data_IF_137480881331
#
_entry.id   IF_137480881331
#
_cell.length_a   1.000
_cell.length_b   1.000
_cell.length_c   1.000
_cell.angle_alpha   90.00
_cell.angle_beta   90.00
_cell.angle_gamma   90.00
#
_symmetry.space_group_name_H-M   'P 1'
#
loop_
_entity.id
_entity.type
_entity.pdbx_description
1 polymer ?
#
# COMPACT_ATOMS: atom_id res chain seq x y z
N UNK A 1 52.80 -79.46 -1.85
CA UNK A 1 53.83 -78.38 -1.50
C UNK A 1 53.52 -76.89 -1.56
N UNK A 2 53.28 -76.73 -0.45
CA UNK A 2 54.46 -75.70 1.08
C UNK A 2 54.02 -74.50 0.54
N UNK A 3 53.53 -73.70 1.19
CA UNK A 3 53.44 -73.27 2.89
C UNK A 3 54.88 -72.44 2.67
N UNK A 4 54.30 -71.01 2.79
CA UNK A 4 54.71 -70.26 3.63
C UNK A 4 55.70 -68.98 3.26
N UNK A 5 55.43 -67.48 3.22
CA UNK A 5 56.46 -66.02 2.97
C UNK A 5 56.95 -66.07 1.25
N UNK A 6 56.34 -64.73 1.29
CA UNK A 6 56.50 -63.55 1.52
C UNK A 6 55.43 -62.53 1.64
N UNK A 7 55.69 -62.27 3.08
CA UNK A 7 54.91 -61.46 3.76
C UNK A 7 55.72 -59.66 3.54
N UNK A 8 55.56 -59.25 2.52
CA UNK A 8 55.35 -57.64 2.42
C UNK A 8 54.85 -57.37 1.33
N UNK A 9 53.48 -56.97 1.21
CA UNK A 9 52.14 -56.14 1.19
C UNK A 9 51.09 -56.62 1.65
N UNK A 10 50.97 -56.98 3.05
CA UNK A 10 49.89 -56.36 3.83
C UNK A 10 50.29 -55.91 5.00
N UNK A 11 50.98 -54.97 4.57
CA UNK A 11 50.81 -53.53 4.90
C UNK A 11 49.55 -52.30 4.60
N UNK A 12 48.27 -52.20 5.14
CA UNK A 12 47.42 -51.04 5.07
C UNK A 12 46.44 -51.12 3.85
N UNK A 13 46.13 -51.99 3.39
CA UNK A 13 44.34 -52.16 2.65
C UNK A 13 43.60 -52.82 4.12
N UNK A 14 43.72 -51.30 4.91
CA UNK A 14 42.57 -51.36 6.08
C UNK A 14 42.03 -49.79 6.13
N UNK A 15 41.27 -49.46 5.33
CA UNK A 15 40.73 -47.69 5.10
C UNK A 15 41.26 -46.62 4.47
N UNK A 16 40.68 -46.28 3.24
CA UNK A 16 41.53 -45.37 2.64
C UNK A 16 40.93 -45.07 1.64
N UNK A 17 39.03 -45.12 1.28
CA UNK A 17 38.72 -44.54 0.37
C UNK A 17 39.19 -43.05 1.25
N UNK A 18 39.61 -42.21 0.00
CA UNK A 18 40.33 -41.00 0.34
C UNK A 18 38.75 -40.54 -0.35
N UNK A 19 37.98 -40.41 0.59
CA UNK A 19 37.24 -39.52 0.62
C UNK A 19 37.29 -38.24 0.45
N UNK A 20 37.69 -37.56 -1.23
CA UNK A 20 37.91 -36.25 -1.01
C UNK A 20 36.51 -35.76 -0.28
N UNK A 21 36.45 -35.49 0.75
CA UNK A 21 35.41 -34.39 0.73
C UNK A 21 34.98 -32.97 -0.40
N UNK A 22 34.40 -33.57 -1.40
CA UNK A 22 34.44 -32.47 -1.86
C UNK A 22 33.24 -31.50 -1.00
N UNK A 23 34.05 -30.83 -0.24
CA UNK A 23 33.79 -29.33 0.26
C UNK A 23 33.12 -28.29 -0.55
N UNK A 24 32.88 -29.18 -1.65
CA UNK A 24 31.63 -28.03 -2.56
C UNK A 24 31.68 -26.84 -1.48
N UNK A 25 32.58 -25.47 -0.98
CA UNK A 25 31.96 -24.87 -0.09
C UNK A 25 31.20 -23.99 -0.80
N UNK A 26 29.69 -24.50 -0.79
CA UNK A 26 28.90 -23.73 -1.06
C UNK A 26 28.55 -22.44 -0.61
N UNK A 27 29.78 -21.55 -1.12
CA UNK A 27 29.55 -20.20 -1.04
C UNK A 27 27.96 -19.93 -1.25
N UNK A 28 27.16 -20.10 -0.23
CA UNK A 28 25.25 -19.71 -0.66
C UNK A 28 26.12 -18.31 -0.68
N UNK A 29 25.88 -17.80 -1.35
CA UNK A 29 26.25 -15.90 -1.42
C UNK A 29 24.75 -15.55 -1.28
N UNK A 30 25.01 -15.22 0.04
CA UNK A 30 23.85 -14.60 1.23
C UNK A 30 23.81 -13.53 0.43
N UNK A 31 22.89 -12.92 -0.36
CA UNK A 31 22.44 -12.11 -1.38
C UNK A 31 22.06 -10.77 -0.12
N UNK A 32 22.37 -9.82 -0.67
CA UNK A 32 22.47 -8.20 0.25
C UNK A 32 21.49 -8.90 1.60
N UNK A 33 21.98 -8.50 2.65
CA UNK A 33 21.40 -8.63 4.37
C UNK A 33 20.82 -7.18 4.67
N UNK A 34 19.85 -7.19 4.61
CA UNK A 34 19.18 -5.69 4.44
C UNK A 34 18.60 -5.83 5.82
N UNK A 35 18.38 -4.86 7.34
CA UNK A 35 18.12 -4.78 8.58
C UNK A 35 16.70 -3.93 8.27
N UNK A 36 15.83 -4.86 9.02
CA UNK A 36 14.42 -4.15 9.36
C UNK A 36 14.26 -3.80 10.27
N UNK A 37 13.80 -2.52 10.80
CA UNK A 37 13.17 -2.06 12.09
C UNK A 37 12.20 -1.31 12.02
N UNK A 38 11.13 -1.39 12.39
CA UNK A 38 10.32 -0.25 12.78
C UNK A 38 8.98 -0.83 13.89
N UNK A 39 8.37 0.53 13.81
CA UNK A 39 7.14 0.20 14.44
C UNK A 39 6.05 1.02 13.90
N UNK A 40 4.85 0.45 13.68
CA UNK A 40 3.81 1.26 13.15
C UNK A 40 1.98 0.79 13.64
N UNK A 41 1.46 1.42 12.84
CA UNK A 41 -0.25 1.27 13.51
C UNK A 41 -0.64 1.18 12.47
N UNK A 42 -1.16 -0.36 11.75
CA UNK A 42 -1.47 -0.88 10.72
C UNK A 42 -3.70 -1.19 11.07
N UNK A 43 -4.17 -0.89 9.71
CA UNK A 43 -5.79 -1.17 9.89
C UNK A 43 -6.05 -2.18 9.03
N UNK A 44 -7.09 -3.10 9.34
CA UNK A 44 -7.36 -4.48 8.39
C UNK A 44 -7.96 -3.89 7.33
N UNK A 45 -7.75 -4.36 5.95
CA UNK A 45 -8.76 -4.39 5.15
C UNK A 45 -8.86 -6.41 5.10
N UNK A 46 -10.19 -6.22 4.44
CA UNK A 46 -10.47 -8.02 3.63
C UNK A 46 -9.44 -8.57 3.16
N UNK A 47 -9.72 -9.83 3.70
CA UNK A 47 -8.28 -10.87 2.95
C UNK A 47 -8.47 -11.08 1.55
N UNK A 48 -7.55 -11.13 0.82
CA UNK A 48 -7.63 -10.94 -0.88
C UNK A 48 -7.63 -12.42 -0.88
N UNK A 49 -6.92 -13.51 -0.01
CA UNK A 49 -6.93 -14.92 -0.80
C UNK A 49 -8.46 -15.46 -0.63
N UNK A 50 -8.21 -16.80 -1.81
CA UNK A 50 -9.34 -17.55 -2.05
C UNK A 50 -9.96 -18.15 -1.06
N UNK A 51 -11.12 -18.12 -0.62
CA UNK A 51 -11.38 -18.66 0.51
C UNK A 51 -11.65 -17.80 1.81
N UNK A 52 -10.97 -16.57 1.46
CA UNK A 52 -10.74 -15.46 2.74
C UNK A 52 -11.76 -14.70 2.35
N UNK A 53 -12.86 -14.80 1.77
CA UNK A 53 -13.80 -13.62 1.66
C UNK A 53 -14.14 -12.61 2.62
N UNK A 54 -14.46 -13.56 4.12
CA UNK A 54 -15.02 -13.07 5.00
C UNK A 54 -13.95 -12.65 5.73
N UNK A 55 -12.80 -12.87 5.67
CA UNK A 55 -11.88 -12.30 6.60
C UNK A 55 -10.84 -11.41 6.27
N UNK A 56 -10.57 -10.64 7.50
CA UNK A 56 -9.46 -9.22 7.81
C UNK A 56 -8.36 -10.11 7.73
N UNK A 57 -7.10 -8.87 7.27
CA UNK A 57 -5.64 -9.01 6.96
C UNK A 57 -4.90 -7.65 7.13
N UNK A 58 -4.24 -7.63 7.76
CA UNK A 58 -3.65 -6.50 7.85
C UNK A 58 -2.26 -7.16 7.61
N UNK A 59 -1.51 -6.35 6.40
CA UNK A 59 0.01 -7.27 6.30
C UNK A 59 0.72 -6.68 6.63
N UNK A 60 2.21 -6.82 6.98
CA UNK A 60 3.38 -6.09 7.55
C UNK A 60 4.40 -6.23 6.94
N UNK A 61 5.11 -7.34 6.14
CA UNK A 61 5.57 -7.54 5.42
C UNK A 61 5.18 -8.03 4.32
N UNK A 62 5.39 -7.84 3.02
CA UNK A 62 5.03 -8.11 1.55
C UNK A 62 5.52 -9.48 1.26
N UNK A 63 5.24 -10.22 0.64
CA UNK A 63 5.27 -11.33 -0.44
C UNK A 63 6.43 -11.23 -1.55
N UNK A 64 7.91 -11.34 -1.60
CA UNK A 64 8.72 -11.15 -2.59
C UNK A 64 9.09 -12.06 -3.17
N UNK A 65 9.38 -12.44 -4.05
CA UNK A 65 9.86 -13.54 -4.66
C UNK A 65 11.34 -13.63 -4.55
N UNK A 66 11.80 -15.01 -3.96
CA UNK A 66 13.05 -15.05 -3.53
C UNK A 66 13.31 -13.95 -2.29
N UNK A 67 12.58 -13.37 -1.83
CA UNK A 67 13.02 -12.64 -0.89
C UNK A 67 12.48 -14.10 0.72
N UNK A 68 13.42 -13.58 1.72
CA UNK A 68 13.05 -14.11 3.01
C UNK A 68 13.29 -13.04 3.82
N UNK A 69 12.12 -12.70 5.25
CA UNK A 69 12.50 -12.39 5.87
C UNK A 69 12.91 -12.90 7.51
N UNK A 70 13.16 -12.37 8.00
CA UNK A 70 13.79 -13.44 9.03
C UNK A 70 14.16 -12.68 10.77
N UNK A 71 13.56 -13.06 11.45
CA UNK A 71 13.16 -11.86 12.67
C UNK A 71 12.24 -11.99 13.82
N UNK A 72 12.10 -11.14 14.50
CA UNK A 72 11.06 -10.78 16.13
C UNK A 72 10.13 -9.79 15.13
N UNK A 73 8.90 -10.32 15.57
CA UNK A 73 7.14 -9.89 15.46
C UNK A 73 7.20 -9.42 16.83
N UNK A 74 6.48 -8.11 17.41
CA UNK A 74 5.46 -7.49 18.82
C UNK A 74 4.59 -6.82 18.07
N UNK A 75 3.45 -7.55 18.62
CA UNK A 75 2.20 -6.68 18.31
C UNK A 75 0.91 -6.76 19.48
N UNK A 76 0.61 -5.70 19.45
CA UNK A 76 -1.43 -5.52 20.31
C UNK A 76 -2.12 -4.55 19.35
N UNK A 77 -3.18 -5.22 19.69
CA UNK A 77 -4.25 -5.22 18.26
C UNK A 77 -5.71 -4.96 19.23
N UNK A 78 -6.32 -4.48 18.82
CA UNK A 78 -7.99 -4.28 19.16
C UNK A 78 -9.05 -5.50 19.23
N UNK A 79 -8.78 -6.55 18.37
CA UNK A 79 -9.59 -7.69 18.45
C UNK A 79 -8.42 -8.66 18.61
N UNK A 80 -8.58 -10.02 18.86
CA UNK A 80 -7.77 -10.95 18.78
C UNK A 80 -7.67 -11.39 17.24
N UNK A 81 -6.21 -11.92 16.79
CA UNK A 81 -5.92 -12.04 16.02
C UNK A 81 -4.82 -13.29 15.43
N UNK A 82 -4.60 -13.48 14.37
CA UNK A 82 -3.52 -14.78 14.26
C UNK A 82 -2.61 -14.70 13.20
N UNK A 83 -1.09 -14.93 14.15
CA UNK A 83 0.01 -14.16 12.88
C UNK A 83 -0.44 -15.11 11.84
N UNK A 84 -0.15 -14.79 10.34
CA UNK A 84 0.66 -15.45 9.47
C UNK A 84 1.69 -15.12 8.68
N UNK A 85 2.23 -16.16 8.25
CA UNK A 85 3.71 -16.35 8.26
C UNK A 85 3.71 -17.25 6.18
N UNK A 86 4.26 -16.29 5.74
CA UNK A 86 3.78 -17.33 4.44
C UNK A 86 4.88 -17.64 3.88
N UNK A 87 4.85 -19.13 3.02
CA UNK A 87 6.14 -19.60 2.44
C UNK A 87 6.10 -19.63 0.89
N UNK A 88 7.44 -18.86 0.25
CA UNK A 88 7.59 -19.84 -1.09
C UNK A 88 7.59 -20.86 -1.31
N UNK A 89 6.71 -21.28 -2.45
CA UNK A 89 6.35 -22.85 -2.60
C UNK A 89 6.25 -22.62 -3.93
N UNK A 90 6.60 -24.32 -4.81
CA UNK A 90 6.15 -24.65 -5.95
C UNK A 90 4.97 -24.97 -5.55
N UNK A 91 4.07 -24.91 -7.04
CA UNK A 91 2.71 -25.90 -7.31
C UNK A 91 3.43 -27.51 -7.14
N UNK A 92 4.91 -27.82 -6.98
CA UNK A 92 4.68 -29.32 -6.71
C UNK A 92 4.53 -29.86 -4.91
N UNK A 93 4.75 -28.60 -4.03
CA UNK A 93 5.11 -28.82 -2.70
C UNK A 93 3.56 -28.25 -2.28
N UNK A 94 2.53 -27.94 -2.64
CA UNK A 94 1.72 -27.11 -2.72
C UNK A 94 0.66 -28.43 -1.74
N UNK A 95 0.98 -29.55 -2.06
CA UNK A 95 0.13 -30.42 -1.78
C UNK A 95 0.20 -30.99 -0.25
N UNK A 96 -1.05 -31.35 0.71
CA UNK A 96 -0.96 -31.83 1.94
C UNK A 96 -0.74 -30.52 3.01
N UNK A 97 -0.43 -29.13 2.26
CA UNK A 97 -0.03 -28.18 3.39
C UNK A 97 -1.03 -27.02 3.25
N UNK A 98 -1.97 -26.12 4.10
CA UNK A 98 -2.71 -24.88 3.83
C UNK A 98 -1.91 -24.32 2.84
N UNK A 99 -2.55 -23.54 1.86
CA UNK A 99 -1.99 -22.72 0.70
C UNK A 99 -2.31 -21.29 1.14
N UNK A 100 -2.36 -19.91 0.84
CA UNK A 100 -2.83 -19.43 0.31
C UNK A 100 -2.44 -18.60 -1.21
N UNK A 101 -3.12 -17.93 -1.79
CA UNK A 101 -3.32 -17.87 -2.90
C UNK A 101 -4.40 -16.51 -3.32
N UNK A 102 -3.85 -15.56 -4.38
CA UNK A 102 -4.94 -14.29 -4.61
C UNK A 102 -5.57 -14.79 -5.93
N UNK A 103 -4.86 -15.07 -6.76
CA UNK A 103 -5.08 -15.40 -7.82
C UNK A 103 -5.09 -16.80 -8.82
N UNK A 104 -4.66 -17.70 -7.63
CA UNK A 104 -4.68 -19.63 -8.21
C UNK A 104 -2.94 -19.53 -8.80
N UNK A 105 -2.79 -18.61 -9.34
CA UNK A 105 -1.40 -18.59 -10.38
C UNK A 105 -0.27 -18.56 -9.16
N UNK A 106 0.00 -17.89 -8.29
CA UNK A 106 0.91 -17.31 -7.00
C UNK A 106 0.44 -18.33 -6.36
N UNK A 107 1.11 -19.13 -5.50
CA UNK A 107 0.90 -20.22 -4.35
C UNK A 107 1.91 -19.69 -3.28
N UNK A 108 1.17 -19.35 -1.87
CA UNK A 108 2.51 -19.16 -0.72
C UNK A 108 2.08 -20.66 0.64
N UNK A 109 3.19 -20.96 0.92
CA UNK A 109 2.21 -22.29 2.22
C UNK A 109 2.15 -21.25 3.57
N UNK A 110 0.65 -21.22 3.81
CA UNK A 110 0.42 -20.91 4.70
C UNK A 110 0.78 -21.26 6.52
N UNK A 111 1.25 -20.34 7.54
CA UNK A 111 1.26 -20.83 8.45
C UNK A 111 0.78 -19.97 8.92
N UNK A 112 0.10 -20.21 9.96
CA UNK A 112 -1.83 -19.22 11.07
C UNK A 112 -0.90 -20.06 12.22
N UNK A 113 -0.99 -19.02 12.90
CA UNK A 113 -0.58 -19.38 14.53
C UNK A 113 -1.73 -18.14 15.24
N UNK A 114 -2.39 -18.96 15.94
CA UNK A 114 -3.08 -18.43 17.15
C UNK A 114 -2.34 -17.70 18.23
N UNK A 115 -2.93 -16.23 18.29
CA UNK A 115 -2.00 -15.45 19.13
C UNK A 115 -2.45 -14.26 19.88
N UNK A 116 -3.80 -14.21 19.99
CA UNK A 116 -4.87 -13.32 20.81
C UNK A 116 -4.63 -11.66 20.41
N UNK A 117 -4.82 -10.71 21.65
CA UNK A 117 -5.04 -9.60 21.02
C UNK A 117 -3.57 -8.87 20.99
N UNK A 118 -2.00 -9.90 21.94
CA UNK A 118 -0.91 -9.18 22.18
C UNK A 118 -0.31 -9.83 21.92
N UNK A 119 1.10 -10.54 21.42
CA UNK A 119 2.12 -11.35 21.40
C UNK A 119 3.99 -10.61 21.07
N UNK A 120 4.37 -11.60 21.34
CA UNK A 120 6.03 -11.23 20.50
C UNK A 120 6.33 -13.08 20.19
N UNK A 121 6.66 -12.46 18.98
CA UNK A 121 7.33 -14.62 18.42
C UNK A 121 8.39 -14.02 17.05
N UNK A 122 9.04 -15.29 16.85
CA UNK A 122 10.32 -15.11 15.43
C UNK A 122 9.39 -15.93 14.61
N UNK A 123 9.57 -15.45 13.77
CA UNK A 123 9.66 -15.70 12.25
C UNK A 123 10.46 -15.79 11.48
N UNK A 124 10.03 -16.81 10.46
CA UNK A 124 11.34 -16.58 9.22
C UNK A 124 10.47 -17.08 8.15
N UNK A 125 10.25 -16.47 6.83
CA UNK A 125 9.26 -16.73 6.07
C UNK A 125 9.26 -15.69 5.00
N UNK A 126 8.62 -15.60 4.16
CA UNK A 126 8.44 -14.71 2.84
C UNK A 126 7.81 -13.59 2.75
N UNK A 127 6.30 -13.81 3.40
CA UNK A 127 5.64 -12.37 4.31
C UNK A 127 4.88 -12.66 5.51
N UNK A 128 4.63 -11.59 6.00
CA UNK A 128 4.04 -11.53 7.13
C UNK A 128 3.11 -10.94 7.50
N UNK A 129 1.85 -11.45 7.80
CA UNK A 129 0.42 -10.56 8.10
C UNK A 129 -0.27 -11.24 10.04
N UNK A 130 -0.94 -9.77 10.26
CA UNK A 130 -2.26 -10.19 10.96
C UNK A 130 -3.79 -10.62 10.17
N UNK A 131 -4.39 -11.79 10.63
CA UNK A 131 -5.76 -12.35 10.48
C UNK A 131 -6.41 -12.32 11.23
N UNK A 132 -7.81 -11.71 11.01
CA UNK A 132 -8.99 -12.01 11.85
C UNK A 132 -9.65 -13.33 11.25
N UNK A 133 -10.64 -14.16 10.84
CA UNK A 133 -11.41 -14.86 10.84
C UNK A 133 -12.53 -14.24 11.22
N UNK A 134 -12.90 -12.61 11.09
CA UNK A 134 -14.16 -11.91 11.23
C UNK A 134 -13.78 -11.42 10.78
N UNK A 135 -15.43 -10.71 9.89
CA UNK A 135 -15.24 -9.57 8.87
C UNK A 135 -15.24 -8.49 9.60
N UNK A 136 -14.91 -7.98 11.19
CA UNK A 136 -14.59 -6.77 11.70
C UNK A 136 -13.18 -6.28 11.70
N UNK A 137 -13.17 -5.11 10.94
CA UNK A 137 -12.05 -4.47 10.88
C UNK A 137 -10.94 -4.21 12.13
N UNK A 138 -9.94 -4.48 12.00
CA UNK A 138 -9.20 -4.41 13.66
C UNK A 138 -7.74 -3.35 13.32
N UNK A 139 -7.43 -2.86 14.13
CA UNK A 139 -5.98 -1.48 14.38
C UNK A 139 -4.93 -2.97 15.04
N UNK A 140 -3.85 -2.55 14.53
CA UNK A 140 -2.64 -3.04 15.55
C UNK A 140 -1.80 -2.15 15.37
N UNK A 141 -1.37 -2.03 15.76
CA UNK A 141 0.53 -1.63 16.62
C UNK A 141 1.76 -2.70 16.51
N UNK A 142 2.14 -2.81 15.58
CA UNK A 142 3.51 -3.90 15.25
C UNK A 142 4.94 -2.89 15.43
N UNK A 143 5.31 -3.93 15.81
CA UNK A 143 7.15 -3.94 15.85
C UNK A 143 7.89 -4.80 15.56
N UNK A 144 8.67 -4.55 14.43
CA UNK A 144 9.23 -5.63 13.67
C UNK A 144 11.09 -5.22 13.50
N UNK A 145 12.02 -6.80 14.32
CA UNK A 145 12.96 -6.08 14.22
C UNK A 145 13.76 -7.63 13.50
N UNK A 146 14.13 -7.18 12.25
CA UNK A 146 15.08 -8.35 11.86
C UNK A 146 16.11 -8.14 10.42
N UNK A 147 15.78 -9.07 9.44
CA UNK A 147 16.86 -9.29 8.48
C UNK A 147 16.26 -9.59 7.06
N UNK A 148 16.13 -8.66 5.77
CA UNK A 148 15.88 -9.73 4.44
C UNK A 148 17.44 -10.36 4.24
N UNK A 149 16.84 -11.17 3.50
CA UNK A 149 18.14 -12.03 2.96
C UNK A 149 17.26 -12.81 1.10
N UNK A 150 18.34 -12.07 0.48
CA UNK A 150 17.84 -12.86 -1.09
C UNK A 150 17.77 -11.92 -1.85
N UNK A 151 17.30 -11.64 -3.41
CA UNK A 151 17.15 -11.06 -4.48
C UNK A 151 15.75 -10.46 -4.45
N UNK A 152 15.22 -9.64 -4.67
CA UNK A 152 15.81 -7.98 -4.82
C UNK A 152 16.40 -6.72 -3.60
N UNK A 153 17.43 -6.35 -3.85
CA UNK A 153 17.68 -5.14 -2.65
C UNK A 153 16.74 -4.23 -2.20
N UNK A 154 15.39 -4.07 -3.35
CA UNK A 154 14.67 -3.04 -2.92
C UNK A 154 13.53 -3.69 -2.34
N UNK A 155 13.57 -3.41 -0.70
CA UNK A 155 12.04 -3.72 -0.40
C UNK A 155 11.50 -2.52 -1.29
N UNK A 156 10.26 -3.20 -2.07
CA UNK A 156 9.47 -2.41 -2.37
C UNK A 156 8.43 -2.86 -1.22
N UNK A 157 8.24 -1.55 -0.44
CA UNK A 157 6.90 -1.13 0.07
C UNK A 157 5.68 -1.30 -0.94
N UNK A 158 5.83 -2.16 -1.29
CA UNK A 158 4.78 -1.93 -2.56
C UNK A 158 3.29 -2.56 -1.57
N UNK A 159 2.71 -1.49 -0.86
CA UNK A 159 1.31 -1.09 -0.74
C UNK A 159 0.52 -2.00 -1.27
N UNK A 160 -0.17 -3.10 -0.96
CA UNK A 160 -0.75 -4.12 -1.95
C UNK A 160 -2.01 -3.49 -2.04
N UNK A 161 -1.95 -3.01 -3.05
CA UNK A 161 -2.78 -2.26 -4.48
C UNK A 161 -4.06 -3.43 -4.43
N UNK A 162 -4.63 -3.73 -3.65
CA UNK A 162 -6.17 -4.61 -4.32
C UNK A 162 -6.24 -3.89 -5.36
N UNK A 163 -6.43 -4.50 -6.61
CA UNK A 163 -7.04 -4.26 -7.77
C UNK A 163 -8.15 -3.63 -7.64
N UNK A 164 -8.15 -1.49 -7.44
CA UNK A 164 -9.10 -1.22 -8.22
C UNK A 164 -8.42 -0.01 -8.92
N UNK A 165 -8.55 -0.34 -10.21
CA UNK A 165 -8.50 0.26 -11.36
C UNK A 165 -8.06 1.63 -11.16
N UNK A 166 -7.19 2.46 -10.63
CA UNK A 166 -6.65 3.71 -10.78
C UNK A 166 -5.42 4.23 -11.49
N UNK A 167 -5.12 5.37 -12.05
CA UNK A 167 -3.68 4.97 -12.86
C UNK A 167 -2.52 5.85 -11.80
N UNK A 168 -1.68 4.78 -11.67
CA UNK A 168 -0.11 5.17 -11.00
C UNK A 168 0.18 5.86 -11.34
N UNK A 169 0.48 7.43 -10.58
CA UNK A 169 1.52 8.50 -10.93
C UNK A 169 2.68 8.02 -9.70
N UNK A 170 3.85 7.44 -10.38
CA UNK A 170 5.19 7.60 -9.58
C UNK A 170 5.74 8.36 -9.39
N UNK A 171 5.70 9.39 -8.15
CA UNK A 171 6.53 10.42 -7.20
C UNK A 171 7.48 10.28 -6.74
N UNK A 172 8.69 10.30 -7.21
CA UNK A 172 10.46 9.87 -7.60
C UNK A 172 10.79 10.91 -6.44
N UNK A 173 10.02 11.71 -5.56
CA UNK A 173 10.47 12.52 -4.09
C UNK A 173 9.40 12.43 -3.89
N UNK A 174 10.18 12.40 -2.11
CA UNK A 174 8.46 12.10 -1.02
C UNK A 174 8.84 14.10 -0.58
N UNK A 175 8.92 14.54 -1.15
CA UNK A 175 8.31 16.08 -0.61
C UNK A 175 9.32 16.74 -2.54
N UNK A 176 8.22 16.85 -3.40
CA UNK A 176 8.06 18.29 -4.50
C UNK A 176 7.58 19.34 -3.95
N UNK A 177 8.23 20.54 -3.16
CA UNK A 177 7.15 21.49 -3.03
C UNK A 177 6.71 21.98 -4.31
N UNK A 178 5.36 21.85 -3.92
CA UNK A 178 4.37 22.68 -5.03
C UNK A 178 4.11 23.91 -4.45
N UNK A 179 3.40 24.81 -5.30
CA UNK A 179 3.24 25.83 -4.77
C UNK A 179 1.57 26.17 -5.94
N UNK A 180 0.92 26.11 -4.91
CA UNK A 180 -0.70 26.12 -5.62
C UNK A 180 -1.38 27.20 -5.71
N UNK A 181 -1.77 27.92 -6.27
CA UNK A 181 -1.99 29.35 -6.62
C UNK A 181 -3.46 29.60 -5.94
N UNK A 182 -3.22 30.73 -5.09
CA UNK A 182 -4.63 30.65 -3.89
C UNK A 182 -5.43 32.00 -5.05
N UNK A 183 -6.88 31.26 -4.72
CA UNK A 183 -8.04 31.85 -5.55
C UNK A 183 -8.78 32.69 -4.14
N UNK A 184 -9.69 33.93 -4.96
CA UNK A 184 -10.41 34.31 -3.90
C UNK A 184 -11.48 34.61 -4.42
N UNK A 185 -12.42 33.88 -2.90
CA UNK A 185 -13.66 33.68 -2.85
C UNK A 185 -14.52 34.82 -1.85
N UNK A 186 -15.64 34.28 -1.93
CA UNK A 186 -16.83 34.97 -0.75
C UNK A 186 -17.68 34.02 -0.36
N UNK A 187 -17.78 34.35 1.21
CA UNK A 187 -18.61 33.24 2.07
C UNK A 187 -19.24 34.72 2.39
N UNK A 188 -20.60 34.90 2.85
CA UNK A 188 -21.38 35.91 3.94
C UNK A 188 -20.86 37.67 4.41
N UNK A 189 -20.30 37.93 2.49
CA UNK A 189 -19.63 39.31 2.30
C UNK A 189 -18.39 39.38 3.20
N UNK A 190 -17.62 38.19 3.23
CA UNK A 190 -16.11 38.52 3.28
C UNK A 190 -15.35 37.59 2.33
N UNK A 191 -14.27 37.71 2.61
CA UNK A 191 -13.08 37.16 1.51
C UNK A 191 -12.75 35.31 2.24
N UNK A 192 -12.77 35.07 1.37
CA UNK A 192 -12.11 33.67 1.56
C UNK A 192 -10.90 33.17 0.71
N UNK A 193 -10.17 32.67 0.76
CA UNK A 193 -8.79 31.77 -0.19
C UNK A 193 -8.94 30.49 -0.51
N UNK A 194 -9.58 30.16 -1.35
CA UNK A 194 -9.62 28.50 -1.83
C UNK A 194 -8.20 28.09 -2.96
N UNK A 195 -8.22 26.79 -2.72
CA UNK A 195 -7.02 26.18 -4.25
C UNK A 195 -8.21 25.06 -4.81
N UNK A 196 -7.55 25.23 -6.08
CA UNK A 196 -8.44 23.95 -6.85
C UNK A 196 -7.40 23.42 -7.47
N UNK A 197 -7.96 21.67 -7.10
CA UNK A 197 -6.64 20.80 -7.37
C UNK A 197 -7.06 19.91 -8.29
N UNK A 198 -8.67 19.46 -8.74
CA UNK A 198 -9.37 18.38 -9.52
C UNK A 198 -10.60 19.00 -10.10
N UNK A 199 -10.94 18.34 -10.95
CA UNK A 199 -12.32 18.58 -11.78
C UNK A 199 -13.12 17.38 -12.33
N UNK A 200 -14.24 17.35 -12.06
CA UNK A 200 -14.86 16.55 -12.96
C UNK A 200 -15.21 16.42 -14.25
N UNK A 201 -14.96 17.83 -14.64
CA UNK A 201 -14.93 18.08 -15.90
C UNK A 201 -14.13 18.81 -16.83
N UNK A 202 -13.90 18.66 -17.93
CA UNK A 202 -12.46 18.59 -18.72
C UNK A 202 -12.68 19.93 -19.12
N UNK A 203 -13.64 20.84 -19.60
CA UNK A 203 -13.51 21.68 -19.94
C UNK A 203 -13.13 23.05 -19.10
N UNK A 204 -13.94 22.78 -17.64
CA UNK A 204 -13.68 24.05 -16.76
C UNK A 204 -11.96 23.46 -16.08
N UNK A 205 -11.23 22.42 -16.71
CA UNK A 205 -9.98 21.68 -15.55
C UNK A 205 -9.32 22.73 -16.81
N UNK A 206 -9.52 22.24 -17.98
CA UNK A 206 -8.55 23.00 -18.94
C UNK A 206 -8.44 24.70 -18.44
N UNK A 207 -9.67 25.25 -18.74
CA UNK A 207 -9.98 26.63 -18.60
C UNK A 207 -9.58 26.98 -17.13
N UNK A 208 -9.62 26.46 -15.88
CA UNK A 208 -8.81 26.73 -14.78
C UNK A 208 -7.18 26.44 -15.04
N UNK A 209 -6.73 25.42 -15.15
CA UNK A 209 -5.28 25.26 -16.06
C UNK A 209 -4.92 26.22 -16.58
N UNK A 210 -5.29 27.15 -17.75
CA UNK A 210 -5.04 27.90 -18.14
C UNK A 210 -4.90 28.92 -17.71
N UNK A 211 -6.38 29.59 -16.75
CA UNK A 211 -6.61 30.47 -15.92
C UNK A 211 -4.99 31.01 -14.59
N UNK A 212 -4.45 29.67 -14.37
CA UNK A 212 -4.05 29.78 -12.83
C UNK A 212 -2.52 29.32 -13.48
N UNK A 213 -2.16 28.77 -14.42
CA UNK A 213 -0.93 28.35 -15.06
C UNK A 213 -0.36 26.90 -13.70
N UNK A 214 -1.50 26.16 -13.28
CA UNK A 214 -1.25 25.36 -12.44
C UNK A 214 -2.15 24.29 -12.83
N UNK A 215 -2.00 22.87 -13.40
CA UNK A 215 -2.56 21.88 -13.65
C UNK A 215 -3.81 21.44 -12.65
N UNK A 216 -4.97 21.43 -13.05
CA UNK A 216 -6.39 20.97 -12.36
C UNK A 216 -6.40 19.58 -13.35
N UNK A 217 -6.29 18.54 -12.08
CA UNK A 217 -5.99 17.42 -12.64
C UNK A 217 -7.36 16.80 -13.06
N UNK A 218 -7.84 15.85 -13.76
CA UNK A 218 -9.22 15.83 -14.49
C UNK A 218 -9.53 14.60 -13.35
N UNK A 219 -10.57 14.20 -12.72
CA UNK A 219 -11.03 13.48 -11.81
C UNK A 219 -12.83 12.95 -12.11
N UNK A 220 -12.83 12.42 -13.21
CA UNK A 220 -14.48 11.91 -13.27
C UNK A 220 -15.27 11.50 -12.38
N UNK A 221 -14.77 10.67 -11.33
CA UNK A 221 -15.46 10.16 -9.89
C UNK A 221 -16.21 11.21 -9.14
N UNK A 222 -15.55 12.19 -9.17
CA UNK A 222 -16.62 13.60 -8.55
C UNK A 222 -17.66 13.79 -8.92
N UNK A 223 -18.06 13.73 -10.27
CA UNK A 223 -19.20 13.80 -10.80
C UNK A 223 -20.45 13.06 -10.05
N UNK A 224 -20.10 11.78 -9.61
CA UNK A 224 -20.86 10.83 -8.86
C UNK A 224 -21.02 11.19 -6.86
N UNK A 225 -20.20 12.18 -6.92
CA UNK A 225 -20.49 12.67 -5.26
C UNK A 225 -21.99 12.78 -4.29
N UNK A 226 -21.95 12.24 -3.39
CA UNK A 226 -23.50 12.65 -3.51
C UNK A 226 -23.80 14.15 -3.11
N UNK A 227 -24.81 14.56 -3.37
CA UNK A 227 -25.03 16.28 -2.76
C UNK A 227 -24.85 16.60 -1.33
N UNK A 228 -25.19 15.51 -0.21
CA UNK A 228 -24.78 16.27 0.49
C UNK A 228 -23.03 16.26 1.68
N UNK A 229 -22.41 15.50 0.51
CA UNK A 229 -21.02 15.58 0.36
C UNK A 229 -20.47 16.56 0.37
N UNK A 230 -21.21 17.75 -0.51
CA UNK A 230 -21.00 18.62 -1.61
C UNK A 230 -21.04 20.06 -0.98
N UNK A 231 -20.51 21.01 -0.87
CA UNK A 231 -20.87 22.79 -0.80
C UNK A 231 -21.63 22.88 -2.11
N UNK A 232 -22.38 23.81 -2.08
CA UNK A 232 -22.63 24.54 -3.41
C UNK A 232 -21.57 25.41 -3.68
N UNK A 233 -20.93 26.36 -4.71
CA UNK A 233 -19.83 27.00 -5.38
C UNK A 233 -20.73 27.77 -6.33
N UNK A 234 -21.01 29.20 -6.38
CA UNK A 234 -21.92 29.57 -7.22
C UNK A 234 -20.76 30.25 -8.21
N UNK A 235 -21.07 29.78 -9.09
CA UNK A 235 -19.35 30.80 -10.03
C UNK A 235 -20.47 31.59 -11.67
N UNK A 236 -19.93 32.71 -11.89
CA UNK A 236 -20.99 33.83 -12.63
C UNK A 236 -20.36 33.31 -14.08
N UNK A 237 -20.35 33.42 -15.27
CA UNK A 237 -20.72 32.90 -16.56
C UNK A 237 -20.94 34.33 -17.40
N UNK A 238 -21.77 35.74 -16.68
CA UNK A 238 -21.75 36.97 -17.43
C UNK A 238 -21.70 37.62 -16.07
N UNK A 239 -21.70 39.27 -16.37
CA UNK A 239 -21.95 40.18 -15.27
C UNK A 239 -20.82 40.87 -14.94
N UNK A 240 -20.59 41.29 -13.51
CA UNK A 240 -19.41 41.96 -13.42
C UNK A 240 -18.02 41.54 -13.96
N UNK A 241 -17.07 42.01 -14.61
CA UNK A 241 -15.74 41.45 -15.16
C UNK A 241 -15.48 41.56 -13.68
N UNK A 242 -14.26 40.55 -13.28
CA UNK A 242 -13.30 40.39 -12.02
C UNK A 242 -12.53 38.92 -12.56
N UNK A 243 -12.24 38.46 -11.29
CA UNK A 243 -11.54 37.75 -11.34
C UNK A 243 -11.67 36.12 -11.29
N UNK A 244 -12.48 35.78 -11.42
CA UNK A 244 -13.54 34.54 -10.99
C UNK A 244 -13.14 33.50 -12.15
N UNK A 245 -13.79 32.42 -12.08
CA UNK A 245 -13.60 31.45 -12.79
C UNK A 245 -13.31 31.78 -14.73
N UNK A 246 -14.65 32.42 -14.87
CA UNK A 246 -14.92 32.75 -15.94
C UNK A 246 -14.72 34.26 -16.74
N UNK A 247 -14.16 34.72 -15.52
CA UNK A 247 -13.57 36.53 -15.98
C UNK A 247 -14.65 37.35 -15.24
N UNK A 248 -15.31 36.88 -14.43
CA UNK A 248 -16.47 37.70 -14.05
C UNK A 248 -15.94 37.87 -12.62
N UNK A 249 -17.06 38.07 -11.50
CA UNK A 249 -17.08 38.30 -10.24
C UNK A 249 -16.93 37.08 -9.74
N UNK A 250 -15.98 37.58 -8.39
CA UNK A 250 -15.88 36.06 -7.25
C UNK A 250 -16.62 35.48 -6.93
N UNK A 251 -15.93 33.98 -7.25
CA UNK A 251 -17.36 33.03 -6.82
C UNK A 251 -17.59 32.86 -5.12
N UNK A 252 -19.07 32.68 -5.39
CA UNK A 252 -19.66 32.71 -3.64
C UNK A 252 -19.84 31.62 -3.26
N UNK A 253 -19.42 30.97 -1.63
CA UNK A 253 -19.38 30.01 -1.71
C UNK A 253 -20.35 29.04 -0.32
N UNK A 254 -21.26 28.49 -0.03
CA UNK A 254 -22.01 28.19 0.39
C UNK A 254 -21.94 27.95 2.01
N UNK A 255 -20.18 27.61 2.03
CA UNK A 255 -19.86 27.14 3.65
C UNK A 255 -18.31 27.27 3.75
N UNK A 256 -17.96 27.39 4.57
CA UNK A 256 -16.41 27.48 5.08
C UNK A 256 -15.89 26.28 6.49
N UNK A 257 -15.06 25.85 6.30
CA UNK A 257 -14.02 25.25 7.09
C UNK A 257 -14.71 25.50 9.20
N UNK A 258 -15.14 26.65 9.47
CA UNK A 258 -15.77 27.23 10.33
C UNK A 258 -16.68 26.63 10.61
N UNK A 259 -17.46 26.19 9.64
CA UNK A 259 -19.30 25.41 9.93
C UNK A 259 -18.80 24.28 9.39
N UNK A 260 -18.36 23.13 10.78
CA UNK A 260 -18.13 21.85 10.67
C UNK A 260 -19.19 20.86 10.30
N UNK A 261 -20.74 20.99 10.53
CA UNK A 261 -21.33 20.06 9.82
C UNK A 261 -22.00 20.67 8.90
N UNK A 262 -21.54 21.54 8.32
CA UNK A 262 -22.04 22.09 6.87
C UNK A 262 -20.76 21.95 5.77
N UNK A 263 -19.76 21.98 6.12
CA UNK A 263 -18.76 21.98 5.33
C UNK A 263 -18.50 20.68 4.60
N UNK A 264 -17.85 21.09 2.91
CA UNK A 264 -17.30 19.96 2.70
C UNK A 264 -16.12 20.69 1.71
N UNK A 265 -15.27 19.63 1.94
CA UNK A 265 -13.87 20.23 0.38
C UNK A 265 -14.27 20.42 -0.93
N UNK A 266 -15.32 19.42 -1.08
CA UNK A 266 -16.28 19.35 -2.54
C UNK A 266 -17.09 19.79 -2.67
N UNK A 267 -16.80 20.83 -4.10
CA UNK A 267 -18.18 21.98 -4.37
C UNK A 267 -18.34 21.66 -5.55
N UNK A 268 -19.61 21.58 -6.03
CA UNK A 268 -20.60 21.42 -6.66
C UNK A 268 -20.63 22.86 -7.41
N UNK A 269 -20.21 22.83 -8.60
CA UNK A 269 -20.36 24.32 -9.26
C UNK A 269 -21.81 24.54 -9.98
N UNK A 270 -22.23 25.95 -9.12
CA UNK A 270 -23.42 25.97 -9.66
C UNK A 270 -23.07 27.09 -10.50
N UNK A 271 -23.57 27.54 -11.91
CA UNK A 271 -23.32 28.62 -13.07
C UNK A 271 -24.31 29.27 -12.68
N UNK A 272 -24.14 30.59 -12.45
CA UNK A 272 -24.62 32.06 -12.35
C UNK A 272 -24.76 32.66 -13.43
N UNK A 273 -26.19 33.01 -14.49
CA UNK A 273 -26.10 34.01 -15.29
C UNK A 273 -27.39 34.89 -15.03
N UNK A 274 -26.51 36.03 -14.95
CA UNK A 274 -27.60 37.47 -14.91
C UNK A 274 -28.34 37.72 -16.42
N UNK A 275 -29.27 37.67 -16.15
CA UNK A 275 -30.25 38.19 -17.22
C UNK A 275 -30.56 39.21 -17.13
N UNK A 276 -30.52 39.79 -18.89
CA UNK A 276 -30.52 41.33 -19.48
C UNK A 276 -31.89 41.51 -18.70
N UNK A 277 -31.91 42.60 -17.89
CA UNK A 277 -32.89 43.30 -17.79
C UNK A 277 -33.76 43.33 -16.93
N UNK A 278 -34.01 42.41 -15.17
CA UNK A 278 -33.96 42.30 -14.03
C UNK A 278 -33.60 43.90 -12.94
N UNK A 279 -34.25 44.69 -13.31
CA UNK A 279 -34.13 45.53 -12.34
C UNK A 279 -34.54 45.25 -10.60
#
# INVERSE_FOLDING_TARGET
MNKIIIVVILGIIIGGVISISSISDQFVDANSRKKIHFTQTITSSQDPGQGHEGHQLAIILLPSEGTIYDGSLTYTASEPVQVVVLHEITENDSKGQPIWSIDGDKIYGLSLIDSGKSNSFEFTGAALALHSPNSKEFTATVSVDGWIRGQPTEIVLQKFEIKKDEPSLSLFKTNVPAVIPLHKGIFNSTSLYYIITDSSDQELADKITEKQNWKVELAPPLRNAPEEATQQIFVFTNGVSGDGIYGFQDEVFSSTPNQESEYSALGKVVEVTWKKGQK
#
